data_IF_885885173893
#
_entry.id   IF_885885173893
#
_cell.length_a   1.000
_cell.length_b   1.000
_cell.length_c   1.000
_cell.angle_alpha   90.00
_cell.angle_beta   90.00
_cell.angle_gamma   90.00
#
_symmetry.space_group_name_H-M   'P 1'
#
loop_
_entity.id
_entity.type
_entity.pdbx_description
1 polymer ?
#
# COMPACT_ATOMS: atom_id res chain seq x y z
N UNK A 1 3.81 15.24 -3.30
CA UNK A 1 5.12 15.09 -3.25
C UNK A 1 6.13 13.75 -3.57
N UNK A 2 7.58 14.02 -3.65
CA UNK A 2 8.20 13.37 -3.49
C UNK A 2 8.41 12.32 -2.64
N UNK A 3 7.83 11.03 -2.71
CA UNK A 3 8.30 10.03 -2.28
C UNK A 3 9.02 8.84 -2.01
N UNK A 4 10.06 8.21 -1.25
CA UNK A 4 11.41 7.47 -1.57
C UNK A 4 12.14 9.05 -1.36
N UNK A 5 12.15 9.60 -0.76
CA UNK A 5 13.39 10.68 -0.54
C UNK A 5 14.93 10.24 0.15
N UNK A 6 14.85 9.32 0.96
CA UNK A 6 15.70 8.50 1.07
C UNK A 6 16.63 8.00 0.05
N UNK A 7 15.70 7.27 -0.30
CA UNK A 7 15.84 6.35 -1.57
C UNK A 7 16.68 7.28 -3.04
N UNK A 8 16.24 8.49 -2.97
CA UNK A 8 16.10 9.39 -4.02
C UNK A 8 17.35 10.35 -3.50
N UNK A 9 17.83 10.22 -2.65
CA UNK A 9 19.50 10.85 -1.90
C UNK A 9 20.62 10.09 -1.89
N UNK A 10 19.74 8.72 -1.85
CA UNK A 10 20.83 7.85 -1.62
C UNK A 10 21.27 7.24 -3.12
N UNK A 11 20.58 7.21 -4.50
CA UNK A 11 20.70 6.97 -6.06
C UNK A 11 20.12 5.72 -5.98
N UNK A 12 19.22 5.33 -5.00
CA UNK A 12 18.39 4.17 -5.35
C UNK A 12 17.41 4.12 -6.32
N UNK A 13 17.58 3.75 -7.29
CA UNK A 13 16.00 3.84 -8.14
C UNK A 13 14.23 2.88 -7.99
N UNK A 14 14.06 3.89 -7.00
CA UNK A 14 12.74 3.35 -5.96
C UNK A 14 12.08 4.49 -5.23
N UNK A 15 11.14 5.73 -5.85
CA UNK A 15 10.96 6.64 -5.81
C UNK A 15 9.54 7.33 -6.49
N UNK A 16 9.01 7.76 -6.38
CA UNK A 16 7.48 8.24 -7.36
C UNK A 16 6.73 9.22 -6.33
N UNK A 17 6.18 9.99 -7.24
CA UNK A 17 5.62 10.98 -6.87
C UNK A 17 3.90 10.52 -6.53
N UNK A 18 2.91 11.08 -5.18
CA UNK A 18 1.82 10.90 -5.09
C UNK A 18 1.25 12.09 -5.08
N UNK A 19 0.06 12.14 -5.32
CA UNK A 19 -0.60 13.50 -4.91
C UNK A 19 -2.24 12.40 -5.04
N UNK A 20 -3.06 13.29 -3.99
CA UNK A 20 -4.65 12.43 -3.55
C UNK A 20 -5.30 14.14 -3.57
N UNK A 21 -6.84 13.90 -4.57
CA UNK A 21 -7.37 14.51 -4.66
C UNK A 21 -8.49 14.44 -3.54
N UNK A 22 -8.93 15.41 -2.54
CA UNK A 22 -9.71 14.98 -1.45
C UNK A 22 -10.83 16.33 -0.95
N UNK A 23 -11.97 16.09 -1.15
CA UNK A 23 -12.96 17.03 -0.87
C UNK A 23 -14.53 16.03 -0.47
N UNK A 24 -15.23 17.17 0.62
CA UNK A 24 -15.72 16.15 1.39
C UNK A 24 -15.88 14.97 2.26
N UNK A 25 -14.99 15.17 2.96
CA UNK A 25 -14.14 14.43 3.58
C UNK A 25 -13.63 13.07 2.90
N UNK A 26 -13.06 12.83 1.85
CA UNK A 26 -13.47 11.62 0.92
C UNK A 26 -12.38 12.12 -0.12
N UNK A 27 -11.38 10.56 -0.39
CA UNK A 27 -10.04 10.70 -1.48
C UNK A 27 -11.36 10.13 -2.34
N UNK A 28 -11.06 11.32 -3.55
CA UNK A 28 -11.90 11.19 -4.79
C UNK A 28 -11.12 10.48 -5.84
N UNK A 29 -9.78 11.30 -6.14
CA UNK A 29 -8.88 10.70 -7.06
C UNK A 29 -7.28 10.21 -6.32
N UNK A 30 -6.69 9.68 -6.94
CA UNK A 30 -5.52 9.17 -6.31
C UNK A 30 -4.34 8.94 -7.51
N UNK A 31 -2.91 9.53 -7.78
CA UNK A 31 -2.10 9.26 -8.69
C UNK A 31 -0.84 8.82 -8.01
N UNK A 32 -0.19 7.69 -8.51
CA UNK A 32 1.21 7.65 -8.03
C UNK A 32 1.95 7.54 -9.60
N UNK A 33 2.81 8.57 -9.40
CA UNK A 33 3.61 8.79 -10.80
C UNK A 33 5.03 7.98 -10.40
N UNK A 34 5.49 6.98 -11.47
CA UNK A 34 6.74 6.54 -11.50
C UNK A 34 7.75 7.09 -12.48
N UNK A 35 8.79 8.13 -12.06
CA UNK A 35 9.34 8.65 -13.25
C UNK A 35 10.17 7.90 -14.08
N UNK A 36 11.14 6.75 -13.26
CA UNK A 36 12.03 5.69 -13.98
C UNK A 36 11.41 5.12 -15.10
N UNK A 37 10.29 4.24 -14.57
CA UNK A 37 9.66 3.41 -15.95
C UNK A 37 8.71 4.49 -16.59
N UNK A 38 8.37 6.11 -16.04
CA UNK A 38 6.94 6.83 -16.76
C UNK A 38 5.87 6.19 -16.86
N UNK A 39 5.60 5.67 -16.01
CA UNK A 39 3.93 4.86 -15.79
C UNK A 39 3.20 5.95 -14.48
N UNK A 40 2.24 5.87 -15.01
CA UNK A 40 1.17 6.77 -14.04
C UNK A 40 -0.22 5.64 -13.73
N UNK A 41 -0.19 5.51 -12.40
CA UNK A 41 -0.97 5.11 -11.73
C UNK A 41 -2.07 5.64 -11.23
N UNK A 42 -3.45 5.80 -11.38
CA UNK A 42 -4.66 6.39 -10.99
C UNK A 42 -5.93 5.73 -11.02
N UNK A 43 -6.07 5.89 -9.71
CA UNK A 43 -7.28 5.21 -8.62
C UNK A 43 -8.46 6.42 -8.84
N UNK A 44 -9.80 6.28 -9.44
CA UNK A 44 -11.07 7.38 -9.23
C UNK A 44 -11.99 6.32 -8.27
N UNK A 45 -12.23 7.27 -7.73
CA UNK A 45 -13.58 6.72 -6.71
C UNK A 45 -14.63 6.07 -6.95
N UNK A 46 -15.01 4.77 -7.29
CA UNK A 46 -16.51 4.08 -7.67
C UNK A 46 -15.99 4.09 -9.30
N UNK A 47 -14.89 3.98 -9.62
CA UNK A 47 -14.27 3.91 -11.47
C UNK A 47 -13.38 3.11 -11.70
N UNK A 48 -12.33 2.19 -10.11
CA UNK A 48 -11.23 1.34 -10.27
C UNK A 48 -9.88 1.75 -11.07
N UNK A 49 -9.29 1.23 -11.08
CA UNK A 49 -7.94 1.49 -11.00
C UNK A 49 -7.42 2.03 -12.39
N UNK A 50 -6.59 2.33 -13.14
CA UNK A 50 -5.65 2.69 -14.34
C UNK A 50 -4.69 2.85 -14.92
N UNK A 51 -3.98 1.99 -15.32
CA UNK A 51 -2.42 2.36 -15.63
C UNK A 51 -2.08 2.44 -16.96
N UNK A 52 -1.42 4.01 -17.19
CA UNK A 52 -1.47 4.53 -17.99
C UNK A 52 -2.66 4.53 -19.22
N UNK A 53 -3.81 4.44 -18.66
CA UNK A 53 -5.24 4.70 -19.49
C UNK A 53 -5.53 3.30 -19.33
N UNK A 54 -5.04 2.25 -19.25
CA UNK A 54 -5.69 1.07 -19.20
C UNK A 54 -6.14 0.57 -17.79
N UNK A 55 -7.19 0.18 -18.04
CA UNK A 55 -7.76 -0.64 -16.89
C UNK A 55 -7.24 -2.09 -15.95
N UNK A 56 -6.97 -1.64 -14.82
CA UNK A 56 -5.86 -2.52 -14.29
C UNK A 56 -7.28 -3.50 -13.65
N UNK A 57 -7.05 -5.03 -14.45
CA UNK A 57 -7.82 -6.69 -13.80
C UNK A 57 -7.37 -6.99 -12.88
N UNK A 58 -8.77 -7.03 -11.29
CA UNK A 58 -7.86 -7.55 -10.18
C UNK A 58 -7.77 -8.74 -10.09
N UNK A 59 -6.70 -9.23 -10.00
CA UNK A 59 -6.45 -10.75 -9.85
C UNK A 59 -7.42 -11.38 -8.18
N UNK A 60 -8.04 -12.25 -8.52
CA UNK A 60 -9.18 -12.64 -7.30
C UNK A 60 -8.14 -13.83 -6.64
N UNK A 61 -6.91 -14.09 -6.93
CA UNK A 61 -6.47 -15.26 -6.67
C UNK A 61 -6.73 -15.55 -4.80
N UNK A 62 -7.09 -16.46 -4.62
CA UNK A 62 -7.08 -16.80 -3.08
C UNK A 62 -5.72 -17.33 -2.85
N UNK A 63 -4.16 -16.30 -1.92
CA UNK A 63 -3.68 -16.93 -1.49
C UNK A 63 -3.38 -17.34 -0.34
N UNK A 64 -3.18 -18.56 0.41
CA UNK A 64 -1.98 -18.20 1.93
C UNK A 64 -1.16 -17.23 1.90
N UNK A 65 -0.90 -16.82 3.78
CA UNK A 65 0.33 -15.94 4.14
C UNK A 65 1.57 -16.77 3.44
N UNK A 66 1.82 -17.75 3.54
CA UNK A 66 2.71 -18.54 2.92
C UNK A 66 3.18 -18.51 1.61
N UNK A 67 2.24 -18.27 0.39
CA UNK A 67 1.89 -17.94 -1.03
C UNK A 67 2.37 -16.38 -1.16
N UNK A 68 2.13 -15.56 -0.43
CA UNK A 68 2.27 -14.29 -0.48
C UNK A 68 3.75 -13.54 -0.38
N UNK A 69 3.60 -12.81 -1.14
CA UNK A 69 4.61 -11.47 -1.14
C UNK A 69 4.49 -10.42 -0.37
N UNK A 70 5.14 -9.65 0.36
CA UNK A 70 4.57 -8.69 1.31
C UNK A 70 6.07 -7.61 1.91
N UNK A 71 5.84 -6.42 1.99
CA UNK A 71 6.68 -5.36 2.42
C UNK A 71 5.70 -5.08 4.05
N UNK A 72 7.14 -5.69 4.87
CA UNK A 72 7.03 -5.21 6.01
C UNK A 72 7.94 -4.66 6.88
N UNK A 73 7.94 -3.79 7.78
CA UNK A 73 9.05 -2.87 8.32
C UNK A 73 9.87 -3.79 8.93
N UNK A 74 11.56 -3.29 9.35
CA UNK A 74 12.68 -4.17 9.69
C UNK A 74 12.37 -4.45 10.70
N UNK A 75 11.70 -3.80 11.92
CA UNK A 75 11.26 -3.89 13.58
C UNK A 75 10.23 -5.07 13.80
N UNK A 76 9.42 -5.18 12.56
CA UNK A 76 8.16 -5.07 13.02
C UNK A 76 8.69 -7.50 12.45
N UNK A 77 8.85 -7.17 11.15
CA UNK A 77 9.90 -8.31 10.91
C UNK A 77 11.25 -9.13 11.89
N UNK A 78 11.62 -8.20 12.34
CA UNK A 78 12.48 -8.80 13.63
C UNK A 78 11.55 -9.50 15.08
N UNK A 79 10.51 -8.46 15.32
CA UNK A 79 9.80 -9.09 16.16
C UNK A 79 9.02 -10.60 16.11
N UNK A 80 8.32 -10.66 14.72
CA UNK A 80 7.66 -11.99 13.85
C UNK A 80 8.59 -12.55 13.81
N UNK A 81 9.80 -12.62 13.68
CA UNK A 81 10.69 -13.66 13.51
C UNK A 81 12.04 -14.75 14.86
N UNK A 82 10.89 -13.56 16.11
CA UNK A 82 11.79 -14.05 17.58
C UNK A 82 10.48 -14.61 18.32
N UNK A 83 9.09 -14.42 17.93
CA UNK A 83 8.08 -15.04 18.61
C UNK A 83 7.17 -15.83 18.09
N UNK A 84 7.22 -16.16 16.93
CA UNK A 84 6.48 -17.21 16.25
C UNK A 84 7.93 -17.83 15.60
N UNK A 85 7.71 -19.43 16.13
CA UNK A 85 8.55 -20.63 15.09
C UNK A 85 7.46 -21.33 14.46
N UNK A 86 6.79 -20.63 14.37
CA UNK A 86 5.20 -21.67 13.80
C UNK A 86 4.08 -21.02 12.92
N UNK A 87 4.45 -20.12 13.18
CA UNK A 87 3.55 -19.35 12.06
C UNK A 87 3.60 -18.66 10.73
N UNK A 88 2.52 -18.95 9.65
CA UNK A 88 2.66 -19.01 8.17
C UNK A 88 3.24 -17.43 7.77
N UNK A 89 4.40 -17.78 7.57
CA UNK A 89 5.42 -16.13 6.70
C UNK A 89 4.97 -16.24 5.29
N UNK A 90 5.26 -14.68 5.03
CA UNK A 90 5.26 -14.51 3.59
C UNK A 90 6.36 -15.12 3.09
N UNK A 91 5.84 -15.56 1.84
CA UNK A 91 7.37 -16.39 1.18
C UNK A 91 8.14 -15.47 0.52
N UNK A 92 8.31 -14.30 0.32
CA UNK A 92 9.48 -13.35 -0.03
C UNK A 92 8.81 -12.02 0.73
N UNK A 93 9.76 -11.29 1.82
CA UNK A 93 9.69 -9.97 1.91
C UNK A 93 10.63 -8.57 0.81
N UNK A 94 10.09 -7.65 0.65
CA UNK A 94 10.46 -6.86 0.13
C UNK A 94 10.16 -5.75 0.46
N UNK A 95 11.28 -4.15 0.61
CA UNK A 95 11.64 -3.38 1.35
C UNK A 95 11.83 -2.62 0.38
N UNK A 96 10.79 -1.94 -0.28
CA UNK A 96 11.06 -0.47 -0.85
C UNK A 96 11.57 0.82 -0.13
N UNK A 97 10.80 1.09 1.16
CA UNK A 97 11.38 2.68 1.56
C UNK A 97 10.58 3.47 0.53
N UNK A 98 9.60 3.41 -0.07
CA UNK A 98 8.92 4.07 -0.61
C UNK A 98 7.35 3.73 -0.90
N UNK A 99 6.70 4.08 -0.20
CA UNK A 99 5.00 3.68 -0.09
C UNK A 99 4.79 3.55 -1.51
N UNK A 100 4.53 5.00 -1.89
CA UNK A 100 3.79 4.96 -3.52
C UNK A 100 4.03 3.41 -4.40
N UNK A 101 5.45 3.15 -4.15
CA UNK A 101 5.51 2.23 -4.88
C UNK A 101 5.24 0.51 -4.69
N UNK A 102 4.70 0.87 -3.21
CA UNK A 102 4.60 -0.45 -2.41
C UNK A 102 2.77 -0.86 -2.80
N UNK A 103 2.48 0.47 -2.70
CA UNK A 103 0.87 0.92 -3.14
C UNK A 103 0.57 0.50 -4.73
N UNK A 104 1.41 0.71 -5.70
CA UNK A 104 1.49 0.95 -6.46
C UNK A 104 2.16 -0.46 -7.14
N UNK A 105 2.66 -1.39 -6.40
CA UNK A 105 3.07 -3.15 -6.30
C UNK A 105 2.18 -3.74 -6.35
N UNK A 106 1.24 -3.49 -4.76
CA UNK A 106 0.22 -4.66 -4.70
C UNK A 106 -1.46 -4.30 -5.31
N UNK A 107 -1.15 -3.01 -5.87
CA UNK A 107 -2.48 -3.12 -7.12
C UNK A 107 -2.23 -4.05 -8.40
N UNK A 108 -1.18 -3.88 -8.47
CA UNK A 108 -0.56 -4.66 -9.53
C UNK A 108 -0.73 -6.23 -9.51
N UNK A 109 -0.95 -6.75 -8.06
CA UNK A 109 -0.58 -8.20 -7.82
C UNK A 109 1.06 -8.37 -7.77
N UNK A 110 1.82 -7.43 -8.10
CA UNK A 110 3.35 -8.20 -8.13
C UNK A 110 3.93 -8.08 -6.45
N UNK A 111 3.14 -7.63 -5.14
CA UNK A 111 3.21 -7.83 -3.90
C UNK A 111 1.64 -7.86 -3.39
N UNK A 112 1.33 -8.66 -1.70
CA UNK A 112 -0.04 -8.94 -2.01
C UNK A 112 -0.42 -8.46 -0.51
N UNK A 113 0.58 -7.69 0.21
CA UNK A 113 0.70 -6.53 1.63
C UNK A 113 1.15 -5.90 1.71
N UNK A 114 1.43 -5.36 2.35
CA UNK A 114 1.89 -4.57 3.19
C UNK A 114 1.39 -4.07 5.04
N UNK A 115 2.38 -3.58 5.48
CA UNK A 115 1.76 -3.52 6.97
C UNK A 115 2.64 -2.13 7.55
N UNK A 116 2.18 -0.90 7.65
CA UNK A 116 2.44 0.71 8.44
C UNK A 116 1.90 0.66 9.38
N UNK A 117 3.21 1.39 10.21
CA UNK A 117 2.75 1.90 11.18
C UNK A 117 3.71 3.21 11.50
N UNK A 118 3.29 3.81 12.76
CA UNK A 118 3.93 4.74 13.42
C UNK A 118 3.40 6.26 12.51
N UNK A 119 2.48 7.02 13.04
CA UNK A 119 2.01 8.27 11.82
C UNK A 119 2.15 8.53 10.93
N UNK A 120 0.72 7.35 10.53
CA UNK A 120 -0.21 7.53 9.27
C UNK A 120 0.13 8.70 8.44
N UNK A 121 0.53 9.33 7.96
CA UNK A 121 -0.01 10.69 7.62
C UNK A 121 -0.97 10.77 6.13
N UNK A 122 -1.81 11.66 6.17
CA UNK A 122 -2.76 11.68 5.21
C UNK A 122 -2.16 11.28 3.77
N UNK A 123 -1.35 12.50 3.63
CA UNK A 123 -0.36 12.47 2.31
C UNK A 123 0.54 11.83 1.81
N UNK A 124 0.91 10.46 2.88
CA UNK A 124 1.31 9.22 2.24
C UNK A 124 0.55 8.10 1.80
N UNK A 125 -0.93 8.13 2.28
CA UNK A 125 -1.36 6.89 2.64
C UNK A 125 -3.04 7.17 1.38
N UNK A 126 -3.42 8.45 1.25
CA UNK A 126 -4.43 8.92 0.97
C UNK A 126 -4.96 8.09 -0.54
N UNK A 127 -3.86 8.69 -1.11
CA UNK A 127 -3.87 8.47 -2.74
C UNK A 127 -4.12 6.41 -2.87
N UNK A 128 -2.49 5.89 -2.04
CA UNK A 128 -2.72 4.18 -1.91
C UNK A 128 -3.71 3.52 -1.53
N UNK A 129 -4.24 4.04 -0.20
CA UNK A 129 -5.84 3.40 -0.27
C UNK A 129 -6.77 3.63 -0.79
N UNK A 130 -6.99 4.56 -1.60
CA UNK A 130 -8.04 4.76 -2.40
C UNK A 130 -7.39 3.74 -3.54
N UNK A 131 -6.61 3.86 -4.69
CA UNK A 131 -6.03 2.65 -5.46
C UNK A 131 -6.17 1.50 -4.74
N UNK A 132 -5.77 0.58 -4.01
CA UNK A 132 -6.10 -0.44 -3.16
C UNK A 132 -7.52 -0.75 -3.24
N UNK A 133 -8.48 0.37 -2.69
CA UNK A 133 -9.64 0.19 -2.66
C UNK A 133 -10.57 0.26 -3.74
N UNK A 134 -10.21 0.65 -4.60
CA UNK A 134 -10.86 0.62 -6.20
C UNK A 134 -10.45 -0.32 -6.92
N UNK A 135 -9.12 -1.21 -6.40
CA UNK A 135 -9.13 -2.42 -6.87
C UNK A 135 -9.63 -3.23 -6.72
N UNK A 136 -10.08 -3.47 -5.44
CA UNK A 136 -10.95 -4.52 -4.70
C UNK A 136 -9.83 -5.22 -3.28
N UNK A 137 -9.11 -4.47 -3.39
CA UNK A 137 -8.26 -4.72 -2.62
C UNK A 137 -8.74 -4.11 -0.69
N UNK A 138 -8.05 -4.10 0.45
CA UNK A 138 -8.16 -3.68 1.16
C UNK A 138 -7.61 -2.82 2.19
N UNK A 139 -7.71 -1.83 2.36
CA UNK A 139 -6.64 -0.59 3.50
C UNK A 139 -7.85 -0.58 4.75
N UNK A 140 -7.06 -1.17 5.94
CA UNK A 140 -7.79 -1.17 7.00
C UNK A 140 -7.00 -0.89 8.38
N UNK A 141 -7.52 -0.49 9.33
CA UNK A 141 -6.31 -0.57 10.67
C UNK A 141 -6.59 -1.81 11.61
N UNK A 142 -5.51 -2.42 11.86
CA UNK A 142 -5.02 -3.91 12.63
C UNK A 142 -5.75 -3.62 13.59
N UNK A 143 -6.13 -2.99 14.25
CA UNK A 143 -7.00 -3.21 15.66
C UNK A 143 -8.37 -3.08 15.34
N UNK A 144 -8.55 -2.00 14.55
CA UNK A 144 -10.29 -2.24 14.64
C UNK A 144 -10.87 -2.77 13.32
N UNK A 145 -10.26 -2.67 12.44
CA UNK A 145 -10.30 -3.34 11.49
C UNK A 145 -11.31 -1.92 10.51
N UNK A 146 -11.37 -1.22 10.71
CA UNK A 146 -11.99 -0.64 10.14
C UNK A 146 -11.23 0.60 9.03
N UNK A 147 -11.91 0.65 7.49
CA UNK A 147 -11.15 1.17 6.77
C UNK A 147 -10.46 2.52 6.73
N UNK A 148 -9.04 2.37 5.77
CA UNK A 148 -8.60 3.34 6.03
C UNK A 148 -9.76 4.70 5.70
N UNK A 149 -8.72 5.90 6.85
CA UNK A 149 -9.39 7.27 6.62
C UNK A 149 -8.71 8.75 7.00
N UNK A 150 -8.41 9.21 5.77
CA UNK A 150 -7.31 10.21 5.94
C UNK A 150 -7.33 11.51 7.03
N UNK A 151 -8.92 11.38 7.51
CA UNK A 151 -9.07 12.81 8.43
C UNK A 151 -8.86 11.76 9.83
N UNK A 152 -8.79 10.66 10.28
CA UNK A 152 -8.82 9.86 11.19
C UNK A 152 -7.57 10.15 12.04
N UNK A 153 -7.46 10.52 13.10
CA UNK A 153 -6.41 10.94 13.88
C UNK A 153 -5.83 9.33 14.46
N UNK A 154 -4.60 8.60 13.73
CA UNK A 154 -4.46 7.11 14.03
C UNK A 154 -3.65 7.65 15.43
N UNK A 155 -3.64 6.47 16.43
CA UNK A 155 -2.71 6.43 17.77
C UNK A 155 -1.17 6.02 17.15
N UNK A 156 -0.51 6.02 17.81
CA UNK A 156 0.74 5.59 18.31
C UNK A 156 0.98 4.34 17.39
N UNK A 157 0.45 3.15 17.95
CA UNK A 157 0.47 2.36 18.26
C UNK A 157 0.01 1.50 17.16
N UNK A 158 -1.18 2.14 16.35
CA UNK A 158 -2.02 1.41 15.56
C UNK A 158 -1.21 1.10 14.09
N UNK A 159 -1.62 0.67 13.19
CA UNK A 159 -1.27 -0.23 11.79
C UNK A 159 -2.01 0.02 11.19
N UNK A 160 -1.58 0.11 9.45
CA UNK A 160 -2.52 -0.20 8.73
C UNK A 160 -1.97 -1.14 8.07
N UNK A 161 -2.85 -2.14 7.33
CA UNK A 161 -2.69 -3.58 6.85
C UNK A 161 -3.15 -3.03 5.47
N UNK A 162 -2.85 -2.94 4.53
CA UNK A 162 -2.99 -3.09 3.35
C UNK A 162 -2.75 -4.46 2.12
N UNK A 163 -3.58 -4.93 1.30
CA UNK A 163 -4.01 -6.06 0.75
C UNK A 163 -4.74 -5.96 -0.48
N UNK A 164 -3.98 -6.83 -1.50
CA UNK A 164 -5.06 -6.84 -2.69
C UNK A 164 -5.49 -8.07 -2.43
N UNK A 165 -5.71 -9.06 -1.30
CA UNK A 165 -6.34 -9.88 -1.03
C UNK A 165 -7.80 -9.96 0.04
N UNK A 166 -8.75 -9.40 -0.21
CA UNK A 166 -9.84 -9.60 0.71
C UNK A 166 -10.60 -10.97 1.25
N UNK A 167 -10.43 -11.48 2.75
CA UNK A 167 -11.78 -12.52 3.19
C UNK A 167 -12.80 -12.11 3.35
N UNK A 168 -13.46 -12.92 2.41
CA UNK A 168 -15.08 -12.84 2.38
C UNK A 168 -15.55 -13.87 3.74
#
# INVERSE_FOLDING_TARGET
>A
PLDGTRNFSEGIPCFCVIVAYYSNNITRIGWIYDPLNKKMLVGIKGQGVWEDGVKLATDNMKLTISDMNASIGKKRREYLLQKHTHVNYPKNLKRYRCLGMEYADIARGEINFAEYSNKLKPWDHAAGALIIKESGGLAAYSESGESYSPVRTSSSDERLIVSNQVEN
#
